data_IF_517238780415
#
_entry.id   IF_517238780415
#
_cell.length_a   1.000
_cell.length_b   1.000
_cell.length_c   1.000
_cell.angle_alpha   90.00
_cell.angle_beta   90.00
_cell.angle_gamma   90.00
#
_symmetry.space_group_name_H-M   'P 1'
#
loop_
_entity.id
_entity.type
_entity.pdbx_description
1 polymer ?
#
# COMPACT_ATOMS: atom_id res chain seq x y z
N UNK A 1 -0.39 -1.64 -15.47
CA UNK A 1 0.47 -2.02 -15.84
C UNK A 1 0.11 -3.60 -17.22
N UNK A 2 1.68 -3.60 -17.62
CA UNK A 2 2.04 -4.72 -18.67
C UNK A 2 2.02 -6.00 -17.90
N UNK A 3 2.45 -6.23 -16.63
CA UNK A 3 1.99 -7.40 -16.27
C UNK A 3 0.71 -7.53 -15.37
N UNK A 4 0.03 -7.04 -15.78
CA UNK A 4 -1.76 -7.00 -15.32
C UNK A 4 -2.38 -8.09 -16.02
N UNK A 5 -2.97 -9.24 -15.30
CA UNK A 5 -3.82 -10.21 -16.40
C UNK A 5 -5.09 -10.21 -15.66
N UNK A 6 -6.22 -9.66 -16.54
CA UNK A 6 -7.71 -9.14 -15.65
C UNK A 6 -8.23 -10.92 -15.70
N UNK A 7 -9.20 -10.55 -14.42
CA UNK A 7 -10.09 -11.64 -14.62
C UNK A 7 -10.89 -11.59 -15.88
N UNK A 8 -11.24 -13.33 -16.29
CA UNK A 8 -12.43 -13.00 -17.21
C UNK A 8 -13.89 -12.45 -17.14
N UNK A 9 -14.35 -12.09 -15.76
CA UNK A 9 -15.56 -11.14 -15.85
C UNK A 9 -15.08 -9.90 -15.63
N UNK A 10 -13.90 -9.50 -15.59
CA UNK A 10 -12.84 -7.85 -15.11
C UNK A 10 -14.00 -6.90 -16.12
N UNK A 11 -14.28 -6.93 -17.39
CA UNK A 11 -14.71 -5.67 -18.40
C UNK A 11 -16.24 -5.79 -17.91
N UNK A 12 -16.82 -7.26 -17.78
CA UNK A 12 -18.46 -7.24 -17.38
C UNK A 12 -18.70 -6.74 -15.84
N UNK A 13 -17.80 -6.61 -15.37
CA UNK A 13 -18.53 -6.40 -14.30
C UNK A 13 -17.58 -4.67 -14.19
N UNK A 14 -16.73 -4.21 -14.33
CA UNK A 14 -16.70 -2.93 -14.53
C UNK A 14 -17.58 -2.02 -15.59
N UNK A 15 -18.12 -2.46 -16.42
CA UNK A 15 -19.52 -1.86 -17.14
C UNK A 15 -20.16 -1.80 -16.56
N UNK A 16 -20.78 -3.46 -15.92
CA UNK A 16 -22.19 -3.14 -14.81
C UNK A 16 -21.84 -2.31 -13.89
N UNK A 17 -21.16 -2.20 -13.07
CA UNK A 17 -20.65 -1.15 -11.81
C UNK A 17 -20.33 0.60 -12.43
N UNK A 18 -20.21 0.63 -13.33
CA UNK A 18 -20.30 2.03 -14.14
C UNK A 18 -21.57 2.22 -14.56
N UNK A 19 -22.47 1.29 -14.86
CA UNK A 19 -23.91 2.08 -15.24
C UNK A 19 -24.71 2.07 -14.17
N UNK A 20 -24.56 1.48 -12.78
CA UNK A 20 -25.45 1.19 -11.96
C UNK A 20 -24.54 2.40 -10.49
N UNK A 21 -23.07 3.01 -10.95
CA UNK A 21 -22.92 4.06 -10.51
C UNK A 21 -23.47 5.47 -10.32
N UNK A 22 -24.44 6.08 -8.81
CA UNK A 22 -24.26 7.05 -9.05
C UNK A 22 -23.21 8.29 -10.04
N UNK A 23 -23.70 9.16 -10.77
CA UNK A 23 -22.47 9.80 -10.97
C UNK A 23 -21.29 9.32 -11.78
N UNK A 24 -21.33 8.23 -12.71
CA UNK A 24 -20.18 7.33 -13.00
C UNK A 24 -19.00 8.21 -13.52
N UNK A 25 -19.42 9.22 -14.05
CA UNK A 25 -17.94 10.24 -14.33
C UNK A 25 -17.01 10.69 -13.55
N UNK A 26 -17.88 10.91 -11.97
CA UNK A 26 -17.23 11.51 -10.81
C UNK A 26 -16.67 9.64 -10.08
N UNK A 27 -16.05 9.39 -10.62
CA UNK A 27 -15.87 8.23 -9.67
C UNK A 27 -14.56 7.09 -10.38
N UNK A 28 -13.42 6.72 -10.13
CA UNK A 28 -12.78 6.08 -10.59
C UNK A 28 -13.45 4.22 -10.34
N UNK A 29 -12.77 3.35 -10.82
CA UNK A 29 -13.28 1.76 -10.59
C UNK A 29 -11.52 1.24 -10.10
N UNK A 30 -11.55 0.61 -8.62
CA UNK A 30 -10.42 0.00 -8.57
C UNK A 30 -10.70 -1.41 -8.22
N UNK A 31 -9.90 -2.43 -9.05
CA UNK A 31 -9.54 -3.46 -8.79
C UNK A 31 -8.68 -4.16 -7.97
N UNK A 32 -8.94 -5.19 -7.01
CA UNK A 32 -8.02 -5.60 -6.23
C UNK A 32 -6.92 -6.41 -7.09
N UNK A 33 -5.72 -5.48 -6.61
CA UNK A 33 -4.43 -5.89 -7.18
C UNK A 33 -4.00 -7.30 -6.38
N UNK A 34 -3.75 -8.38 -6.87
CA UNK A 34 -2.88 -9.53 -6.72
C UNK A 34 -1.78 -9.76 -6.86
N UNK A 35 -0.74 -10.02 -6.53
CA UNK A 35 0.46 -10.43 -6.80
C UNK A 35 0.97 -11.85 -7.25
N UNK A 36 0.07 -12.70 -8.04
CA UNK A 36 0.01 -13.70 -8.10
C UNK A 36 0.59 -14.34 -9.15
N UNK A 37 0.82 -13.82 -10.24
CA UNK A 37 1.37 -14.59 -11.54
C UNK A 37 2.54 -15.13 -11.87
N UNK A 38 3.85 -14.56 -10.76
CA UNK A 38 4.90 -15.43 -10.38
C UNK A 38 5.25 -15.83 -8.97
N UNK A 39 4.17 -16.08 -8.16
CA UNK A 39 4.26 -15.92 -6.50
C UNK A 39 5.04 -17.35 -6.05
N UNK A 40 4.77 -18.06 -6.91
CA UNK A 40 5.75 -19.45 -6.47
C UNK A 40 6.80 -19.13 -6.58
N UNK A 41 7.44 -18.75 -7.76
CA UNK A 41 8.79 -18.46 -8.32
C UNK A 41 9.71 -17.45 -7.51
N UNK A 42 8.88 -16.31 -6.53
CA UNK A 42 9.33 -15.23 -6.28
C UNK A 42 10.20 -15.63 -4.33
N UNK A 43 10.94 -14.83 -4.07
CA UNK A 43 11.62 -15.75 -3.02
C UNK A 43 11.23 -14.95 -1.31
N UNK A 44 10.95 -16.00 -0.53
CA UNK A 44 10.17 -16.09 1.08
C UNK A 44 10.17 -14.60 1.00
N UNK A 45 10.71 -13.60 1.35
CA UNK A 45 10.44 -12.02 1.48
C UNK A 45 10.09 -11.59 0.63
N UNK A 46 9.77 -11.64 -0.89
CA UNK A 46 9.50 -10.89 -1.60
C UNK A 46 7.61 -11.48 -2.11
N UNK A 47 7.42 -12.41 -1.68
CA UNK A 47 5.87 -13.09 -1.32
C UNK A 47 5.12 -12.71 -0.07
N UNK A 48 5.91 -12.25 0.78
CA UNK A 48 5.33 -11.56 2.24
C UNK A 48 5.26 -10.18 1.67
N UNK A 49 5.87 -9.32 1.21
CA UNK A 49 5.63 -7.89 0.56
C UNK A 49 4.82 -7.87 -0.31
N UNK A 50 4.74 -8.91 -1.47
CA UNK A 50 3.60 -8.89 -1.90
C UNK A 50 2.32 -9.03 -1.73
N UNK A 51 2.25 -10.64 -0.67
CA UNK A 51 0.94 -10.67 -0.17
C UNK A 51 0.35 -9.39 0.84
N UNK A 52 1.54 -8.88 1.42
CA UNK A 52 1.17 -7.60 2.11
C UNK A 52 0.72 -6.34 1.46
N UNK A 53 1.20 -6.36 0.68
CA UNK A 53 0.78 -5.22 -0.46
C UNK A 53 -0.84 -5.18 -1.11
N UNK A 54 -1.16 -6.62 -1.18
CA UNK A 54 -2.25 -7.14 -1.13
C UNK A 54 -3.63 -7.10 -0.54
N UNK A 55 -2.94 -7.62 0.49
CA UNK A 55 -3.87 -7.31 2.28
C UNK A 55 -4.15 -6.28 1.90
N UNK A 56 -3.12 -5.09 1.82
CA UNK A 56 -3.32 -3.78 2.07
C UNK A 56 -4.57 -3.14 1.22
N UNK A 57 -4.25 -3.25 0.10
CA UNK A 57 -5.37 -2.85 -0.94
C UNK A 57 -6.55 -3.56 -0.84
N UNK A 58 -6.93 -5.17 -0.56
CA UNK A 58 -7.54 -5.55 -0.02
C UNK A 58 -8.72 -4.50 1.15
N UNK A 59 -7.84 -4.18 2.01
CA UNK A 59 -8.30 -3.23 3.48
C UNK A 59 -8.84 -2.03 2.64
N UNK A 60 -7.94 -1.57 2.03
CA UNK A 60 -8.67 -0.10 1.57
C UNK A 60 -9.70 -0.20 0.56
N UNK A 61 -10.02 -1.02 0.17
CA UNK A 61 -11.29 -1.73 -0.65
C UNK A 61 -12.38 -1.35 0.09
N UNK A 62 -12.34 -2.45 1.45
CA UNK A 62 -13.45 -2.56 2.60
C UNK A 62 -13.73 -0.92 3.00
N UNK A 63 -13.09 -0.09 2.90
CA UNK A 63 -12.84 1.09 3.06
C UNK A 63 -13.08 2.47 1.60
N UNK A 64 -14.46 2.59 1.61
CA UNK A 64 -14.46 3.34 0.11
C UNK A 64 -14.07 4.97 -0.01
N UNK A 65 -14.12 5.43 1.24
CA UNK A 65 -14.17 6.94 1.35
C UNK A 65 -12.61 7.49 1.99
N UNK A 66 -11.69 6.27 2.17
CA UNK A 66 -9.93 5.97 1.97
C UNK A 66 -9.50 5.94 1.10
N UNK A 67 -10.54 4.74 0.18
CA UNK A 67 -9.83 4.34 -1.24
C UNK A 67 -9.04 5.49 -2.19
N UNK A 68 -8.03 5.23 -2.76
CA UNK A 68 -7.36 6.23 -3.59
C UNK A 68 -7.29 4.94 -5.00
N UNK A 69 -7.35 5.87 -6.24
CA UNK A 69 -6.57 5.23 -7.21
C UNK A 69 -5.49 4.50 -7.62
N UNK A 70 -5.15 3.38 -7.48
CA UNK A 70 -3.59 2.57 -7.29
C UNK A 70 -3.22 2.49 -9.42
N UNK A 71 -2.43 1.16 -9.55
CA UNK A 71 -2.39 0.60 -10.62
C UNK A 71 -3.60 -0.13 -11.06
N UNK A 72 -3.83 -0.49 -12.21
CA UNK A 72 -5.25 -0.83 -12.77
C UNK A 72 -6.42 -0.42 -12.51
N UNK A 73 -6.27 0.43 -12.04
CA UNK A 73 -7.65 1.25 -11.88
C UNK A 73 -8.52 1.72 -13.32
N UNK A 74 -9.89 2.24 -13.73
CA UNK A 74 -10.47 2.86 -14.78
C UNK A 74 -11.15 3.78 -14.00
N UNK A 75 -11.17 4.62 -15.35
CA UNK A 75 -11.92 5.96 -15.00
C UNK A 75 -12.65 6.65 -16.45
N UNK A 76 -13.72 7.14 -16.14
CA UNK A 76 -14.66 7.93 -17.30
C UNK A 76 -13.48 8.59 -18.45
N UNK A 77 -13.84 8.53 -19.49
CA UNK A 77 -13.07 9.52 -20.41
C UNK A 77 -13.29 10.93 -20.00
N UNK A 78 -14.75 11.04 -19.73
CA UNK A 78 -14.95 12.48 -19.17
C UNK A 78 -14.08 13.16 -18.23
N UNK A 79 -13.90 12.39 -17.26
CA UNK A 79 -13.22 12.62 -16.17
C UNK A 79 -11.79 13.15 -16.27
N UNK A 80 -11.26 12.23 -17.09
CA UNK A 80 -9.81 12.36 -17.72
C UNK A 80 -9.61 14.21 -18.15
N UNK A 81 -10.96 14.18 -19.51
CA UNK A 81 -10.87 15.39 -20.15
C UNK A 81 -10.86 16.18 -19.02
N UNK A 82 -12.37 16.19 -18.26
CA UNK A 82 -12.11 17.53 -17.65
C UNK A 82 -11.14 18.39 -16.53
N UNK A 83 -10.16 17.44 -16.18
CA UNK A 83 -8.72 17.24 -15.74
C UNK A 83 -7.88 17.86 -16.45
N UNK A 84 -7.80 18.20 -17.94
CA UNK A 84 -6.98 18.03 -18.58
C UNK A 84 -5.92 16.97 -18.49
N UNK A 85 -5.95 15.78 -18.49
CA UNK A 85 -5.06 14.30 -18.28
C UNK A 85 -4.51 14.59 -17.43
N UNK A 86 -3.58 13.02 -17.14
CA UNK A 86 -2.94 12.57 -15.78
C UNK A 86 -1.57 13.65 -16.16
N UNK A 87 -1.02 14.43 -15.08
CA UNK A 87 -0.04 14.76 -15.02
C UNK A 87 1.29 14.00 -15.23
N UNK A 88 2.23 14.44 -15.76
CA UNK A 88 3.33 13.77 -16.32
C UNK A 88 4.49 14.56 -15.19
N UNK A 89 4.79 15.28 -15.17
CA UNK A 89 5.72 16.14 -14.04
C UNK A 89 5.75 15.04 -12.60
N UNK A 90 4.80 14.21 -11.92
CA UNK A 90 4.60 13.54 -10.80
C UNK A 90 5.71 12.28 -11.03
N UNK A 91 5.98 11.76 -9.78
CA UNK A 91 6.01 10.00 -9.37
C UNK A 91 4.92 8.87 -9.18
N UNK A 92 4.19 9.60 -8.82
CA UNK A 92 2.90 8.85 -8.35
C UNK A 92 1.70 9.19 -9.23
N UNK A 93 1.85 8.52 -10.69
CA UNK A 93 0.69 8.99 -10.99
C UNK A 93 -0.60 8.64 -11.14
N UNK A 94 -0.44 7.64 -10.80
CA UNK A 94 -1.56 6.44 -10.60
C UNK A 94 -2.91 7.27 -9.19
N UNK A 95 -2.06 7.16 -8.29
CA UNK A 95 -2.91 8.06 -6.67
C UNK A 95 -3.00 9.73 -7.24
N UNK A 96 -2.15 9.93 -7.83
CA UNK A 96 -2.30 11.92 -8.36
C UNK A 96 -3.54 11.87 -9.41
N UNK A 97 -3.89 11.53 -10.18
CA UNK A 97 -5.30 11.52 -10.87
C UNK A 97 -6.62 11.47 -9.59
N UNK A 98 -6.28 10.86 -8.82
CA UNK A 98 -7.58 10.78 -8.11
C UNK A 98 -7.40 12.38 -7.17
N UNK A 99 -6.15 12.44 -6.85
CA UNK A 99 -6.32 13.99 -6.07
C UNK A 99 -6.80 14.93 -7.03
N UNK A 100 -6.20 14.97 -8.25
CA UNK A 100 -6.49 16.34 -9.54
C UNK A 100 -8.06 16.21 -9.80
N UNK A 101 -8.65 15.00 -9.69
CA UNK A 101 -10.10 14.94 -9.56
C UNK A 101 -10.44 15.45 -8.28
N UNK A 102 -10.41 14.87 -7.14
CA UNK A 102 -11.20 15.15 -6.50
C UNK A 102 -11.12 16.78 -5.80
N UNK A 103 -9.77 17.35 -6.20
CA UNK A 103 -9.55 19.06 -5.98
C UNK A 103 -10.64 19.58 -7.34
N UNK A 104 -10.56 19.40 -8.57
CA UNK A 104 -11.02 19.45 -9.44
C UNK A 104 -12.90 19.52 -9.48
N UNK A 105 -13.27 18.30 -8.89
CA UNK A 105 -14.80 18.33 -8.58
C UNK A 105 -15.13 18.79 -6.85
N UNK A 106 -14.60 19.63 -6.14
CA UNK A 106 -14.68 20.13 -5.37
C UNK A 106 -14.82 18.84 -3.99
N UNK A 107 -13.88 18.11 -4.18
CA UNK A 107 -14.24 16.87 -3.20
C UNK A 107 -15.65 15.80 -3.67
N UNK A 108 -16.12 16.20 -4.54
CA UNK A 108 -17.49 14.91 -5.16
C UNK A 108 -16.60 14.47 -6.83
N UNK A 109 -15.45 13.33 -6.05
CA UNK A 109 -14.79 12.51 -6.24
C UNK A 109 -14.80 11.48 -5.71
N UNK A 110 -14.85 10.35 -6.21
CA UNK A 110 -14.75 9.09 -5.14
C UNK A 110 -14.17 7.63 -6.02
N UNK A 111 -13.69 6.74 -5.45
CA UNK A 111 -13.24 5.36 -5.79
C UNK A 111 -14.17 4.53 -5.17
N UNK A 112 -14.64 3.56 -6.76
CA UNK A 112 -15.64 3.04 -6.50
C UNK A 112 -14.78 1.15 -6.40
N UNK A 113 -15.01 0.50 -5.48
CA UNK A 113 -14.16 -0.71 -5.19
C UNK A 113 -14.50 -2.03 -6.13
N UNK A 114 -13.97 -2.43 -7.21
CA UNK A 114 -14.74 -3.99 -7.69
C UNK A 114 -13.54 -4.70 -7.08
N UNK A 115 -14.72 -5.51 -6.82
CA UNK A 115 -14.53 -6.48 -5.93
C UNK A 115 -14.27 -7.98 -6.71
N UNK A 116 -13.10 -7.95 -7.91
CA UNK A 116 -12.57 -8.72 -8.74
C UNK A 116 -10.97 -8.39 -8.74
N UNK A 117 -10.50 -9.89 -8.70
CA UNK A 117 -8.72 -9.36 -9.26
C UNK A 117 -8.42 -8.93 -9.98
N UNK A 118 -7.31 -8.20 -10.02
CA UNK A 118 -5.95 -8.60 -10.87
C UNK A 118 -5.00 -8.93 -10.77
N UNK A 119 -4.54 -9.64 -11.63
CA UNK A 119 -3.44 -10.49 -11.02
C UNK A 119 -1.81 -9.89 -11.81
N UNK A 120 -1.23 -9.81 -10.77
CA UNK A 120 0.14 -8.73 -10.89
C UNK A 120 1.37 -9.52 -10.64
N UNK A 121 2.36 -9.51 -11.39
CA UNK A 121 3.72 -10.02 -10.96
C UNK A 121 4.38 -9.39 -9.48
N UNK A 122 4.52 -10.24 -8.48
CA UNK A 122 5.83 -10.31 -7.80
C UNK A 122 6.96 -9.86 -8.09
N UNK A 123 7.66 -9.32 -7.64
CA UNK A 123 8.90 -8.57 -7.97
C UNK A 123 10.20 -10.14 -8.01
N UNK A 124 10.35 -9.94 -8.88
CA UNK A 124 11.97 -11.22 -9.20
C UNK A 124 12.28 -10.72 -10.38
N UNK A 125 13.65 -10.61 -9.90
CA UNK A 125 14.72 -10.26 -11.21
C UNK A 125 15.40 -11.90 -11.02
N UNK A 126 16.61 -11.16 -12.15
CA UNK A 126 17.67 -12.47 -12.30
C UNK A 126 18.41 -13.41 -11.49
N UNK A 127 18.48 -11.91 -10.12
CA UNK A 127 19.26 -12.51 -9.47
C UNK A 127 18.47 -12.24 -7.78
N UNK A 128 19.01 -12.99 -6.53
CA UNK A 128 18.27 -12.72 -5.37
C UNK A 128 18.44 -11.01 -4.95
N UNK A 129 20.15 -10.57 -5.38
CA UNK A 129 20.44 -9.44 -4.87
C UNK A 129 19.65 -8.37 -5.91
N UNK A 130 19.42 -8.54 -6.67
CA UNK A 130 19.03 -7.60 -7.95
C UNK A 130 17.51 -7.69 -7.53
N UNK A 131 16.98 -8.49 -6.78
CA UNK A 131 15.47 -8.68 -6.75
C UNK A 131 15.03 -7.74 -5.55
N UNK A 132 16.17 -7.56 -4.22
CA UNK A 132 15.71 -7.13 -3.26
C UNK A 132 16.20 -5.45 -3.44
N UNK A 133 17.14 -4.94 -4.29
CA UNK A 133 17.31 -3.71 -4.45
C UNK A 133 16.22 -3.34 -5.28
N UNK A 134 15.47 -4.06 -5.94
CA UNK A 134 14.21 -3.63 -7.34
C UNK A 134 13.20 -3.73 -5.97
N UNK A 135 13.05 -4.48 -5.34
CA UNK A 135 11.79 -4.32 -4.12
C UNK A 135 12.07 -2.86 -3.58
N UNK A 136 13.29 -2.45 -2.90
CA UNK A 136 13.54 -1.24 -2.05
C UNK A 136 13.15 -0.04 -3.52
N UNK A 137 13.51 -0.25 -4.46
CA UNK A 137 13.53 1.18 -5.10
C UNK A 137 11.87 0.96 -5.82
N UNK A 138 11.43 0.00 -5.75
CA UNK A 138 9.72 -0.33 -6.06
C UNK A 138 8.78 0.49 -4.61
N UNK A 139 9.17 0.37 -3.53
CA UNK A 139 8.84 0.97 -2.39
C UNK A 139 8.80 2.26 -2.20
N UNK A 140 10.07 2.52 -2.34
CA UNK A 140 10.49 3.81 -2.15
C UNK A 140 10.16 4.98 -3.38
N UNK A 141 9.68 4.53 -3.91
CA UNK A 141 8.75 4.90 -5.86
C UNK A 141 7.27 5.52 -4.91
N UNK A 142 6.71 4.08 -4.64
CA UNK A 142 5.46 4.21 -3.79
C UNK A 142 5.01 5.17 -2.42
N UNK A 143 6.37 5.04 -1.77
CA UNK A 143 6.26 6.21 -0.58
C UNK A 143 6.50 7.27 -1.32
N UNK A 144 7.24 7.48 -2.30
CA UNK A 144 7.61 9.17 -2.56
C UNK A 144 5.77 9.79 -2.96
N UNK A 145 4.92 9.20 -3.39
CA UNK A 145 3.35 9.98 -2.52
C UNK A 145 3.22 10.50 -1.85
N UNK A 146 4.38 11.26 -0.90
CA UNK A 146 4.24 12.21 -0.12
C UNK A 146 4.69 13.75 -0.99
N UNK A 147 5.00 13.24 -2.26
CA UNK A 147 4.82 14.78 -3.05
C UNK A 147 3.10 15.07 -3.45
N UNK A 148 2.29 14.29 -3.02
CA UNK A 148 0.92 14.55 -2.74
C UNK A 148 0.34 15.59 -2.12
N UNK A 149 1.49 15.59 -0.47
CA UNK A 149 1.02 16.19 0.80
C UNK A 149 0.71 17.57 0.69
N UNK A 150 1.87 18.30 -0.26
CA UNK A 150 1.95 19.70 -0.48
C UNK A 150 0.81 20.48 -1.59
N UNK A 151 0.67 19.62 -2.50
CA UNK A 151 -0.07 19.14 -3.35
C UNK A 151 -1.81 19.86 -2.81
N UNK A 152 -2.15 18.44 -2.03
CA UNK A 152 -3.18 18.63 -1.47
C UNK A 152 -3.35 19.66 -0.44
N UNK A 153 -2.44 19.92 0.34
CA UNK A 153 -3.20 20.89 1.38
C UNK A 153 -2.94 21.90 1.45
N UNK A 154 -2.15 22.58 0.17
CA UNK A 154 -1.84 23.83 -0.61
C UNK A 154 -3.43 24.37 -1.46
N UNK A 155 -4.02 23.08 -1.90
CA UNK A 155 -5.17 23.40 -2.62
C UNK A 155 -6.31 23.28 -1.67
N UNK A 156 -6.39 22.36 -0.25
CA UNK A 156 -7.26 22.76 0.49
C UNK A 156 -7.55 24.78 0.87
N UNK A 157 -6.50 24.81 1.31
CA UNK A 157 -6.11 26.11 1.54
C UNK A 157 -6.58 27.36 1.08
N UNK A 158 -6.12 27.03 -0.34
CA UNK A 158 -6.46 28.36 -1.34
C UNK A 158 -7.16 27.96 -2.75
N UNK A 159 -7.37 26.48 -3.28
CA UNK A 159 -8.10 25.99 -4.27
C UNK A 159 -9.42 25.83 -4.49
N UNK A 160 -9.91 25.28 -3.37
CA UNK A 160 -10.87 24.55 -3.28
C UNK A 160 -11.93 25.36 -2.42
N UNK A 161 -12.84 26.44 -2.45
CA UNK A 161 -13.57 27.14 -1.81
C UNK A 161 -15.04 26.51 -1.34
N UNK A 162 -15.35 25.62 -2.56
CA UNK A 162 -16.94 24.86 -2.44
C UNK A 162 -16.54 23.60 -1.34
N UNK A 163 -15.79 23.08 -1.60
CA UNK A 163 -15.76 21.74 -0.69
C UNK A 163 -15.35 22.09 0.79
N UNK A 164 -15.77 20.97 1.75
CA UNK A 164 -16.85 21.49 3.21
C UNK A 164 -15.03 21.70 4.24
N UNK A 165 -15.38 22.53 4.61
CA UNK A 165 -14.16 22.21 5.53
C UNK A 165 -13.47 21.21 6.79
N UNK A 166 -14.58 20.42 6.93
CA UNK A 166 -14.19 18.63 7.42
C UNK A 166 -14.28 17.79 6.60
N UNK A 167 -14.27 18.24 5.13
CA UNK A 167 -14.33 17.13 3.73
C UNK A 167 -12.45 17.09 3.85
N UNK A 168 -12.02 18.46 4.41
CA UNK A 168 -10.94 19.07 3.92
C UNK A 168 -9.81 18.54 5.34
N UNK A 169 -10.42 18.59 6.37
CA UNK A 169 -9.79 18.14 7.43
C UNK A 169 -9.45 16.61 7.52
N UNK A 170 -10.30 15.82 7.37
CA UNK A 170 -10.50 14.75 7.25
C UNK A 170 -9.60 14.02 5.96
N UNK A 171 -9.85 14.69 4.95
CA UNK A 171 -8.54 13.97 4.19
C UNK A 171 -7.29 14.23 3.91
N UNK A 172 -6.74 14.91 4.39
CA UNK A 172 -5.95 15.92 4.95
C UNK A 172 -5.13 15.12 5.95
N UNK A 173 -5.96 15.15 6.87
CA UNK A 173 -4.93 13.80 7.97
C UNK A 173 -5.25 12.67 7.73
N UNK A 174 -5.77 11.88 7.27
CA UNK A 174 -5.71 10.40 6.29
C UNK A 174 -4.56 10.54 5.49
N UNK A 175 -4.33 11.51 4.28
CA UNK A 175 -2.73 11.46 3.87
C UNK A 175 -1.94 11.61 4.50
N UNK A 176 -1.72 12.77 5.46
CA UNK A 176 -0.72 12.70 6.37
C UNK A 176 -0.46 11.13 7.53
N UNK A 177 -1.67 10.83 7.98
CA UNK A 177 -1.44 10.14 8.99
C UNK A 177 -0.89 8.99 8.51
N UNK A 178 -1.57 8.38 7.13
CA UNK A 178 -1.31 7.04 6.29
C UNK A 178 0.27 6.98 5.93
N UNK A 179 0.95 8.40 5.73
CA UNK A 179 2.49 8.38 5.50
C UNK A 179 2.96 7.87 6.54
N UNK A 180 2.96 8.66 7.87
CA UNK A 180 3.50 8.82 8.62
C UNK A 180 3.39 7.02 9.68
N UNK A 181 2.60 6.78 9.74
CA UNK A 181 1.83 5.55 9.90
C UNK A 181 2.77 4.38 8.47
N UNK A 182 2.83 4.66 7.51
CA UNK A 182 3.81 3.50 6.91
C UNK A 182 5.46 3.81 7.61
N UNK A 183 5.58 4.72 7.40
CA UNK A 183 6.87 5.76 7.81
C UNK A 183 7.81 4.60 8.96
N UNK A 184 6.86 4.79 10.30
CA UNK A 184 7.07 5.08 11.45
C UNK A 184 6.45 3.52 12.21
N UNK A 185 5.24 2.83 11.80
CA UNK A 185 4.45 2.31 12.35
C UNK A 185 5.51 1.02 12.78
N UNK A 186 5.65 0.23 11.58
CA UNK A 186 6.38 -1.40 12.09
C UNK A 186 7.77 -0.75 13.12
N UNK A 187 8.56 0.46 12.65
CA UNK A 187 9.15 0.44 13.83
C UNK A 187 9.46 0.71 15.06
N UNK A 188 7.69 1.88 15.32
CA UNK A 188 7.75 1.93 16.58
C UNK A 188 7.18 0.30 17.26
N UNK A 189 5.97 -0.39 16.80
CA UNK A 189 6.45 -1.73 17.23
C UNK A 189 6.91 -2.74 16.99
N UNK A 190 8.07 -2.75 16.72
CA UNK A 190 9.71 -3.66 16.75
C UNK A 190 10.09 -3.02 17.87
N UNK A 191 10.63 -1.79 17.86
CA UNK A 191 11.03 -1.38 18.72
C UNK A 191 10.86 -0.61 20.66
N UNK A 192 9.64 -0.42 20.38
CA UNK A 192 8.61 -0.02 21.41
C UNK A 192 8.64 -0.94 23.00
N UNK A 193 8.57 -1.87 22.58
CA UNK A 193 9.05 -2.89 24.12
C UNK A 193 10.31 -2.91 24.89
N UNK A 194 11.45 -2.34 23.87
CA UNK A 194 12.20 -1.62 24.58
C UNK A 194 12.66 -0.16 24.94
N UNK A 195 11.84 0.42 24.51
CA UNK A 195 12.46 1.96 24.53
C UNK A 195 12.03 2.48 26.20
N UNK A 196 10.71 1.74 27.13
CA UNK A 196 10.78 1.77 28.42
C UNK A 196 12.28 1.61 28.97
N UNK A 197 13.03 0.47 28.59
CA UNK A 197 14.33 -0.24 29.22
C UNK A 197 15.32 1.09 28.73
N UNK A 198 15.38 1.63 27.99
CA UNK A 198 16.41 2.16 27.70
C UNK A 198 16.26 3.52 27.75
N UNK A 199 15.15 4.26 28.14
CA UNK A 199 14.92 5.69 28.30
C UNK A 199 14.53 5.67 29.87
N UNK A 200 13.94 4.89 29.94
CA UNK A 200 12.97 4.85 31.30
C UNK A 200 14.12 5.58 32.79
N UNK A 201 15.48 4.60 32.73
CA UNK A 201 16.69 5.03 33.47
C UNK A 201 17.10 6.85 33.16
N UNK A 202 17.17 7.11 32.29
CA UNK A 202 17.44 8.65 32.41
C UNK A 202 16.18 9.18 32.58
N UNK A 203 14.97 9.20 32.45
CA UNK A 203 13.93 10.13 32.58
C UNK A 203 12.95 10.08 33.91
N UNK A 204 13.52 9.12 34.75
CA UNK A 204 12.82 8.54 35.99
C UNK A 204 11.32 7.21 35.89
N UNK A 205 11.20 7.31 34.41
CA UNK A 205 10.27 6.52 34.38
C UNK A 205 9.88 4.85 34.63
N UNK A 206 10.88 4.55 35.06
CA UNK A 206 11.51 3.03 36.16
C UNK A 206 10.45 3.21 37.04
N UNK A 207 10.56 4.26 37.93
CA UNK A 207 9.39 4.17 39.11
C UNK A 207 7.75 4.42 38.68
N UNK A 208 7.57 4.76 37.70
CA UNK A 208 5.88 4.79 37.59
C UNK A 208 4.93 3.29 37.23
N UNK A 209 3.89 3.71 37.38
CA UNK A 209 2.97 2.67 37.81
C UNK A 209 2.72 2.28 36.51
N UNK A 210 2.91 2.94 35.19
CA UNK A 210 3.30 2.84 33.56
C UNK A 210 4.08 1.93 33.30
N UNK A 211 5.37 2.29 33.49
CA UNK A 211 6.21 1.42 33.44
C UNK A 211 6.43 -0.19 34.12
N UNK A 212 5.83 -0.29 35.03
CA UNK A 212 5.74 -1.88 35.54
C UNK A 212 4.66 -2.52 34.72
N UNK A 213 3.60 -1.47 34.47
CA UNK A 213 2.09 -2.18 33.71
C UNK A 213 2.89 -2.50 32.27
N UNK A 214 3.98 -1.52 32.13
CA UNK A 214 4.25 -1.71 30.38
C UNK A 214 4.47 -3.14 29.59
N UNK A 215 5.03 -4.20 30.41
CA UNK A 215 5.30 -5.44 30.17
C UNK A 215 4.17 -6.21 29.43
N UNK A 216 2.99 -6.17 30.60
CA UNK A 216 2.16 -6.54 30.33
C UNK A 216 1.26 -6.25 28.93
N UNK A 217 0.89 -4.80 29.16
CA UNK A 217 0.03 -4.00 27.92
C UNK A 217 0.85 -4.59 26.68
N UNK A 218 2.33 -4.49 26.56
CA UNK A 218 2.89 -4.84 25.66
C UNK A 218 2.53 -6.23 24.94
N UNK A 219 2.71 -6.94 26.17
CA UNK A 219 2.50 -8.14 25.33
C UNK A 219 1.22 -8.74 24.82
N UNK A 220 0.38 -8.20 25.86
CA UNK A 220 -1.09 -8.26 24.81
C UNK A 220 -1.48 -7.82 23.24
N UNK A 221 -0.43 -6.43 23.15
CA UNK A 221 -0.76 -5.76 21.89
C UNK A 221 0.08 -7.28 20.65
N UNK A 222 1.17 -7.35 21.30
CA UNK A 222 2.24 -8.32 20.65
C UNK A 222 1.44 -9.64 20.44
N UNK A 223 0.53 -10.03 20.89
CA UNK A 223 -0.13 -11.53 21.03
C UNK A 223 -0.96 -11.38 19.89
N UNK A 224 -2.24 -9.92 20.47
CA UNK A 224 -3.08 -9.66 19.56
C UNK A 224 -2.33 -9.61 17.62
N UNK A 225 -1.54 -8.44 17.65
CA UNK A 225 -0.61 -8.73 16.67
C UNK A 225 -0.46 -10.17 15.96
N UNK A 226 0.07 -10.88 16.55
CA UNK A 226 0.78 -12.40 16.36
C UNK A 226 -0.69 -13.07 16.21
N UNK A 227 -1.79 -12.68 16.62
CA UNK A 227 -2.76 -13.76 16.22
C UNK A 227 -3.15 -13.13 14.78
N UNK A 228 -3.43 -11.90 14.96
CA UNK A 228 -3.95 -11.19 13.58
C UNK A 228 -3.33 -11.57 12.27
N UNK A 229 -1.49 -11.97 12.50
CA UNK A 229 -0.59 -12.19 11.84
C UNK A 229 -0.43 -13.66 11.44
N UNK A 230 -1.08 -14.71 12.19
CA UNK A 230 -1.57 -15.65 12.04
C UNK A 230 -2.83 -16.30 10.87
N UNK A 231 -4.14 -15.20 11.54
CA UNK A 231 -5.44 -15.01 10.68
C UNK A 231 -5.06 -14.58 9.21
N UNK A 232 -4.32 -13.70 8.98
CA UNK A 232 -3.77 -12.77 7.60
C UNK A 232 -2.65 -14.05 7.14
N UNK A 233 -2.14 -15.18 7.42
CA UNK A 233 -1.03 -15.68 7.29
C UNK A 233 -1.98 -17.33 6.36
N UNK A 234 -2.95 -17.89 7.13
CA UNK A 234 -4.16 -18.94 6.72
C UNK A 234 -4.68 -18.23 5.28
N UNK A 235 -5.58 -16.95 5.32
CA UNK A 235 -6.20 -16.10 4.30
C UNK A 235 -5.40 -15.94 3.26
N UNK A 236 -4.17 -15.86 3.40
CA UNK A 236 -3.12 -15.75 2.36
C UNK A 236 -3.05 -16.55 1.59
N UNK A 237 -2.78 -18.34 2.22
CA UNK A 237 -2.55 -19.32 1.93
C UNK A 237 -3.71 -19.86 0.80
N UNK A 238 -5.15 -20.23 1.68
CA UNK A 238 -6.52 -19.95 1.11
C UNK A 238 -6.08 -19.21 -0.58
N UNK A 239 -5.41 -17.89 -0.32
CA UNK A 239 -5.98 -16.75 -1.85
C UNK A 239 -5.04 -17.34 -2.92
N UNK A 240 -3.76 -18.57 -2.64
CA UNK A 240 -2.59 -18.39 -3.21
C UNK A 240 -3.30 -19.17 -4.51
N UNK A 241 -2.57 -19.29 -5.74
CA UNK A 241 -3.26 -19.34 -6.71
C UNK A 241 -2.97 -20.91 -7.30
N UNK A 242 -3.64 -22.21 -8.16
CA UNK A 242 -3.05 -23.22 -7.81
C UNK A 242 -1.36 -23.59 -7.68
N UNK A 243 -0.87 -24.17 -6.86
CA UNK A 243 0.40 -24.99 -7.22
C UNK A 243 1.04 -25.57 -8.30
N UNK A 244 2.12 -25.30 -8.66
CA UNK A 244 2.57 -25.73 -10.03
C UNK A 244 3.35 -27.13 -9.64
N UNK A 245 3.44 -28.38 -10.70
CA UNK A 245 3.87 -29.26 -10.56
C UNK A 245 5.29 -29.62 -10.55
N UNK A 246 5.79 -28.26 -10.26
CA UNK A 246 7.48 -28.52 -9.87
C UNK A 246 7.89 -28.39 -8.22
N UNK A 247 6.23 -28.52 -7.55
CA UNK A 247 7.12 -27.61 -6.14
C UNK A 247 6.11 -28.93 -5.45
N UNK A 248 6.83 -29.43 -4.51
CA UNK A 248 6.14 -30.58 -3.27
C UNK A 248 5.22 -29.88 -2.51
N UNK A 249 4.29 -31.24 -1.65
CA UNK A 249 3.30 -30.53 -1.02
C UNK A 249 4.15 -29.79 0.00
N UNK A 250 4.72 -29.80 0.36
CA UNK A 250 5.53 -29.29 1.73
C UNK A 250 6.18 -27.91 1.55
N UNK A 251 5.63 -26.81 0.33
CA UNK A 251 6.00 -25.75 -0.08
C UNK A 251 5.01 -25.08 0.54
N UNK A 252 3.60 -25.30 1.06
CA UNK A 252 2.55 -24.86 1.89
C UNK A 252 2.48 -24.57 3.61
N UNK A 253 3.84 -25.62 3.97
CA UNK A 253 4.39 -25.61 4.95
C UNK A 253 5.14 -24.09 5.53
N UNK A 254 6.31 -24.16 4.11
CA UNK A 254 7.11 -22.95 3.99
C UNK A 254 6.28 -21.39 3.73
N UNK A 255 5.08 -21.60 3.01
CA UNK A 255 4.79 -20.74 2.77
C UNK A 255 3.82 -20.00 4.05
N UNK A 256 3.47 -20.89 5.35
CA UNK A 256 3.09 -20.78 6.72
C UNK A 256 4.47 -19.55 7.07
N UNK A 257 5.52 -20.67 7.32
CA UNK A 257 6.46 -20.36 7.93
C UNK A 257 7.37 -18.82 7.91
N UNK A 258 7.55 -18.97 6.43
CA UNK A 258 8.30 -17.14 5.82
C UNK A 258 7.76 -16.19 6.63
N UNK A 259 6.26 -16.29 7.04
CA UNK A 259 5.33 -15.06 7.93
C UNK A 259 6.66 -15.18 8.99
N UNK A 260 7.23 -15.40 9.70
CA UNK A 260 8.17 -15.23 10.58
C UNK A 260 9.15 -13.78 10.08
N UNK A 261 9.22 -13.92 8.77
CA UNK A 261 10.20 -12.69 8.20
C UNK A 261 9.01 -11.18 7.95
N UNK A 262 7.89 -11.47 8.46
CA UNK A 262 7.38 -9.78 8.71
C UNK A 262 7.97 -8.72 9.11
N UNK A 263 8.53 -8.92 9.96
CA UNK A 263 9.08 -7.94 10.83
C UNK A 263 10.31 -6.88 9.91
N UNK A 264 10.96 -8.29 9.64
CA UNK A 264 12.15 -7.78 8.57
C UNK A 264 12.01 -7.26 7.43
N UNK A 265 10.56 -7.95 6.43
CA UNK A 265 10.25 -7.32 5.27
C UNK A 265 9.11 -5.80 5.60
N UNK A 266 8.63 -5.87 6.60
CA UNK A 266 7.86 -4.54 7.01
C UNK A 266 9.10 -3.34 7.40
N UNK A 267 10.25 -3.53 7.93
CA UNK A 267 11.47 -2.70 8.25
C UNK A 267 12.06 -2.31 6.91
N UNK A 268 12.66 -3.20 6.43
CA UNK A 268 13.33 -2.93 5.05
C UNK A 268 12.63 -2.94 3.81
N UNK A 269 11.73 -3.25 3.78
CA UNK A 269 10.99 -3.02 1.94
C UNK A 269 9.99 -2.24 2.92
N UNK A 270 8.85 -1.58 3.84
CA UNK A 270 7.98 -0.65 3.79
C UNK A 270 8.97 0.66 5.20
N UNK A 271 8.85 0.60 6.37
CA UNK A 271 10.09 1.76 6.83
C UNK A 271 10.61 2.74 5.87
N UNK A 272 11.73 1.80 5.82
CA UNK A 272 13.07 2.52 5.06
C UNK A 272 12.76 2.58 4.12
N UNK A 273 12.44 2.66 3.27
CA UNK A 273 12.38 3.09 1.93
C UNK A 273 11.04 4.03 2.02
N UNK A 274 10.05 4.62 3.15
CA UNK A 274 9.26 5.41 2.98
C UNK A 274 10.04 6.58 3.67
N UNK A 275 11.22 6.55 4.62
CA UNK A 275 11.78 7.49 5.58
C UNK A 275 12.87 8.01 4.19
N UNK A 276 13.64 7.09 3.08
CA UNK A 276 13.68 7.37 2.26
C UNK A 276 13.19 8.27 1.75
N UNK A 277 11.98 7.89 1.25
CA UNK A 277 11.30 8.71 -0.26
C UNK A 277 11.00 10.38 0.61
N UNK A 278 10.52 10.25 2.31
CA UNK A 278 10.04 11.32 2.82
C UNK A 278 11.53 12.10 3.13
N UNK A 279 12.44 11.42 3.18
CA UNK A 279 13.68 12.91 3.59
C UNK A 279 14.41 12.93 2.27
N UNK A 280 14.07 12.53 0.81
CA UNK A 280 14.42 13.11 -0.37
C UNK A 280 13.48 14.33 -0.56
N UNK A 281 12.32 14.41 -0.58
CA UNK A 281 11.12 15.23 -0.72
C UNK A 281 11.66 16.25 0.19
N UNK A 282 12.00 16.24 1.25
CA UNK A 282 12.21 16.83 2.38
C UNK A 282 13.42 17.92 2.36
N UNK A 283 14.91 17.31 1.32
CA UNK A 283 15.96 18.22 1.30
C UNK A 283 16.03 18.09 -0.27
N UNK A 284 14.89 18.53 -0.95
CA UNK A 284 14.80 18.77 -2.71
C UNK A 284 15.25 17.81 -3.41
N UNK A 285 15.64 16.65 -3.13
CA UNK A 285 16.65 15.56 -4.05
C UNK A 285 15.32 14.91 -4.63
N UNK A 286 14.47 15.52 -5.54
CA UNK A 286 13.69 14.96 -6.26
C UNK A 286 13.93 13.76 -7.08
N UNK A 287 12.77 12.84 -7.44
CA UNK A 287 12.51 11.73 -8.00
C UNK A 287 12.46 11.56 -9.12
N UNK A 288 12.82 10.98 -10.26
CA UNK A 288 12.14 10.65 -11.52
C UNK A 288 11.45 9.49 -11.30
N UNK A 289 10.70 9.14 -12.31
CA UNK A 289 9.91 7.71 -12.32
C UNK A 289 11.49 6.31 -12.95
N UNK A 290 11.00 5.81 -12.56
CA UNK A 290 11.83 4.41 -12.85
C UNK A 290 10.89 3.18 -12.81
N UNK A 291 11.36 2.52 -14.10
CA UNK A 291 10.51 1.04 -14.60
C UNK A 291 11.06 0.52 -13.51
N UNK A 292 9.86 -0.58 -12.83
CA UNK A 292 10.82 -2.27 -11.80
C UNK A 292 10.49 -3.09 -12.96
N UNK A 293 12.15 -3.26 -13.26
CA UNK A 293 12.06 -4.58 -14.14
C UNK A 293 12.02 -5.98 -13.63
N UNK A 294 10.92 -7.09 -13.88
CA UNK A 294 10.39 -7.86 -13.34
C UNK A 294 10.46 -8.95 -14.20
N UNK A 295 11.15 -10.07 -13.99
CA UNK A 295 10.99 -11.60 -14.38
C UNK A 295 9.87 -12.50 -14.56
N UNK A 296 9.82 -13.15 -15.48
CA UNK A 296 8.75 -14.04 -15.46
C UNK A 296 9.89 -15.38 -15.54
N UNK A 297 9.96 -16.74 -14.44
CA UNK A 297 10.04 -17.79 -14.95
C UNK A 297 10.08 -18.49 -16.19
N UNK A 298 9.95 -18.59 -17.83
CA UNK A 298 9.46 -19.55 -18.38
C UNK A 298 9.63 -20.89 -17.94
N UNK A 299 8.46 -21.64 -17.54
CA UNK A 299 8.75 -23.41 -17.06
C UNK A 299 7.68 -23.72 -18.82
#
# INVERSE_FOLDING_TARGET
DIDSCVHKQYFSYLTYTYLTTPNPTHASYQPIPMYHNNLWDAPALMRIVATGSSFWQMIEAARPERLKTFSSHSMSFRALVDVDFWRTDIVSEDSGIFWQCFLYYDGDYKVVPLFIPISMDTLLADTYWKTMVNQYKQKRRWAYGVEHVPYVIGNFLVGSPKMSVWKKIVQGWRLVEGLYSWATGVIIITFLGWLPYFLGRYTGFEGTVLAQSFPWMFRAILNLALFGLLITSVISTLLLPPKPKKYSCWIYVWMVFQWVLQPIAGIFFGAIPAIDAQTRFMLGKYMGFWTTEKVRKCT
#
